data_IF_391386728433
#
_entry.id   IF_391386728433
#
_cell.length_a   1.000
_cell.length_b   1.000
_cell.length_c   1.000
_cell.angle_alpha   90.00
_cell.angle_beta   90.00
_cell.angle_gamma   90.00
#
_symmetry.space_group_name_H-M   'P 1'
#
loop_
_entity.id
_entity.type
_entity.pdbx_description
1 polymer ?
#
# COMPACT_ATOMS: atom_id res chain seq x y z
N UNK A 1 79.18 27.30 17.38
CA UNK A 1 78.60 28.12 18.37
C UNK A 1 76.75 28.64 17.72
N UNK A 2 76.14 27.76 19.31
CA UNK A 2 75.25 27.41 20.09
C UNK A 2 74.33 26.45 19.98
N UNK A 3 74.37 25.17 20.52
CA UNK A 3 74.31 24.48 21.65
C UNK A 3 73.09 24.37 22.11
N UNK A 4 72.46 23.18 22.49
CA UNK A 4 71.14 22.82 23.16
C UNK A 4 69.90 22.28 22.63
N UNK A 5 69.92 20.74 22.42
CA UNK A 5 68.85 20.10 22.84
C UNK A 5 67.51 20.25 23.01
N UNK A 6 66.73 19.53 22.11
CA UNK A 6 65.72 18.37 23.00
C UNK A 6 65.37 17.46 22.12
N UNK A 7 65.25 16.46 22.96
CA UNK A 7 64.57 15.09 22.17
C UNK A 7 63.27 15.20 21.99
N UNK A 8 62.25 14.41 20.71
CA UNK A 8 60.99 14.30 20.81
C UNK A 8 60.69 13.16 21.66
N UNK A 9 59.45 13.77 22.64
CA UNK A 9 58.97 12.71 23.64
C UNK A 9 57.68 11.91 22.78
N UNK A 10 58.08 10.65 22.66
CA UNK A 10 57.37 9.78 22.47
C UNK A 10 56.17 9.92 23.10
N UNK A 11 54.64 10.26 22.96
CA UNK A 11 53.76 10.12 23.46
C UNK A 11 53.01 8.93 22.88
N UNK A 12 53.20 7.76 23.94
CA UNK A 12 52.50 6.45 23.92
C UNK A 12 50.90 7.40 24.18
N UNK A 13 50.31 6.37 23.07
CA UNK A 13 48.83 5.92 23.18
C UNK A 13 47.93 5.38 24.26
N UNK A 14 46.70 5.92 24.90
CA UNK A 14 46.26 5.65 26.09
C UNK A 14 45.87 3.78 25.93
N UNK A 15 46.38 3.37 26.70
CA UNK A 15 45.61 2.04 26.98
C UNK A 15 44.30 1.97 26.60
N UNK A 16 43.40 1.80 25.99
CA UNK A 16 41.76 1.61 26.71
C UNK A 16 41.75 -0.14 26.43
N UNK A 17 41.29 -0.38 27.57
CA UNK A 17 41.26 -1.72 27.74
C UNK A 17 40.09 -2.25 27.73
N UNK A 18 39.29 -3.65 27.09
CA UNK A 18 38.22 -4.00 27.13
C UNK A 18 37.09 -3.20 26.75
N UNK A 19 36.43 -2.82 25.55
CA UNK A 19 35.49 -2.61 24.82
C UNK A 19 34.76 -3.80 24.95
N UNK A 20 33.75 -4.04 24.75
CA UNK A 20 32.79 -5.62 23.96
C UNK A 20 32.81 -5.55 22.51
N UNK A 21 33.15 -6.65 22.08
CA UNK A 21 32.77 -6.73 20.70
C UNK A 21 31.16 -6.42 20.47
N UNK A 22 30.90 -5.15 20.18
CA UNK A 22 29.92 -4.73 19.29
C UNK A 22 30.19 -4.51 17.91
N UNK A 23 29.65 -6.15 17.37
CA UNK A 23 29.95 -6.27 16.00
C UNK A 23 29.54 -4.63 14.97
N UNK A 24 30.29 -4.37 14.48
CA UNK A 24 29.44 -3.59 13.50
C UNK A 24 29.10 -4.24 12.68
N UNK A 25 27.48 -4.31 12.90
CA UNK A 25 26.33 -4.17 12.07
C UNK A 25 26.03 -2.66 10.96
N UNK A 26 26.40 -2.87 9.69
CA UNK A 26 26.06 -2.39 8.90
C UNK A 26 24.51 -2.01 8.77
N UNK A 27 24.53 -0.74 9.05
CA UNK A 27 22.62 -0.34 8.68
C UNK A 27 22.17 -1.16 7.82
N UNK A 28 21.93 -2.25 8.30
CA UNK A 28 21.19 -3.48 6.79
C UNK A 28 19.68 -2.31 6.64
N UNK A 29 19.52 -1.81 5.44
CA UNK A 29 18.65 -1.43 4.88
C UNK A 29 17.08 -1.50 5.89
N UNK A 30 16.59 -0.10 6.35
CA UNK A 30 15.75 -0.62 7.43
C UNK A 30 14.40 -0.96 6.96
N UNK A 31 14.15 -2.15 7.23
CA UNK A 31 13.04 -2.46 6.81
C UNK A 31 11.49 -1.42 6.76
N UNK A 32 11.11 -1.27 5.85
CA UNK A 32 10.09 -0.09 5.94
C UNK A 32 9.33 -0.33 7.13
N UNK A 33 8.70 0.21 7.69
CA UNK A 33 7.85 0.12 9.06
C UNK A 33 6.72 -0.23 7.93
N UNK A 34 5.87 -0.89 8.70
CA UNK A 34 5.06 -1.60 8.25
C UNK A 34 3.84 -0.53 7.28
N UNK A 35 3.40 0.78 7.84
CA UNK A 35 2.54 1.73 6.92
C UNK A 35 3.67 2.37 6.24
N UNK A 36 4.85 2.22 5.80
CA UNK A 36 5.78 3.08 4.94
C UNK A 36 5.31 1.43 3.74
N UNK A 37 5.28 0.01 3.98
CA UNK A 37 4.95 -0.47 2.79
C UNK A 37 3.69 -0.47 2.25
N UNK A 38 2.72 -0.26 3.07
CA UNK A 38 1.33 0.52 2.50
C UNK A 38 1.63 1.56 1.31
N UNK A 39 2.14 2.43 2.32
CA UNK A 39 2.65 4.18 1.02
C UNK A 39 3.42 3.44 -0.53
N UNK A 40 3.95 2.58 -0.03
CA UNK A 40 5.02 1.90 -1.13
C UNK A 40 4.26 1.65 -2.24
N UNK A 41 3.38 0.47 -1.93
CA UNK A 41 2.08 0.01 -2.84
C UNK A 41 1.17 0.66 -3.21
N UNK A 42 1.01 2.01 -2.57
CA UNK A 42 0.02 3.14 -2.88
C UNK A 42 0.77 3.37 -4.22
N UNK A 43 1.71 4.00 -4.55
CA UNK A 43 2.70 4.58 -5.03
C UNK A 43 3.04 4.01 -6.01
N UNK A 44 3.35 2.31 -5.98
CA UNK A 44 3.73 1.46 -7.51
C UNK A 44 2.00 1.20 -7.88
N UNK A 45 1.02 1.14 -7.02
CA UNK A 45 -0.03 1.59 -8.08
C UNK A 45 -0.77 2.56 -8.81
N UNK A 46 -0.11 3.91 -8.14
CA UNK A 46 -0.45 5.18 -9.35
C UNK A 46 0.62 5.23 -10.65
N UNK A 47 1.49 4.77 -10.14
CA UNK A 47 2.54 4.32 -11.64
C UNK A 47 1.97 3.40 -12.21
N UNK A 48 1.34 2.58 -11.83
CA UNK A 48 0.45 1.30 -12.45
C UNK A 48 -0.73 1.94 -13.80
N UNK A 49 -1.37 2.82 -12.59
CA UNK A 49 -2.43 3.32 -13.13
C UNK A 49 -2.10 4.63 -14.67
N UNK A 50 -0.95 4.91 -14.01
CA UNK A 50 -0.93 6.15 -15.71
C UNK A 50 -1.01 5.32 -16.78
N UNK A 51 -1.20 4.55 -17.19
CA UNK A 51 -1.45 4.33 -18.78
C UNK A 51 -1.59 2.67 -18.63
N UNK A 52 -2.28 2.10 -19.61
CA UNK A 52 -2.50 0.96 -20.01
C UNK A 52 -1.91 -0.31 -20.09
N UNK A 53 -0.40 0.38 -21.02
CA UNK A 53 0.78 -0.34 -20.91
C UNK A 53 1.97 -0.92 -19.71
N UNK A 54 1.46 0.31 -19.22
CA UNK A 54 2.16 0.31 -17.74
C UNK A 54 1.09 -0.96 -16.54
N UNK A 55 -0.28 -0.31 -16.61
CA UNK A 55 -0.89 -1.19 -15.89
C UNK A 55 -0.39 -2.74 -16.09
N UNK A 56 -0.13 -3.22 -17.39
CA UNK A 56 -0.47 -4.85 -18.03
C UNK A 56 1.06 -5.29 -17.58
N UNK A 57 2.02 -4.42 -17.76
CA UNK A 57 3.60 -5.12 -16.89
C UNK A 57 4.02 -4.66 -15.85
N UNK A 58 3.26 -4.07 -14.61
CA UNK A 58 3.22 -3.79 -13.41
C UNK A 58 2.32 -4.25 -12.00
N UNK A 59 1.05 -4.87 -13.06
CA UNK A 59 -0.14 -4.88 -11.61
C UNK A 59 0.36 -6.24 -10.96
N UNK A 60 0.98 -7.09 -11.32
CA UNK A 60 1.18 -7.89 -10.53
C UNK A 60 2.15 -7.56 -9.04
N UNK A 61 3.52 -7.25 -9.35
CA UNK A 61 4.90 -6.43 -8.51
C UNK A 61 3.29 -5.66 -7.63
N UNK A 62 2.70 -4.76 -8.10
CA UNK A 62 2.21 -3.52 -7.33
C UNK A 62 1.02 -3.81 -6.36
N UNK A 63 0.39 -4.68 -6.78
CA UNK A 63 -0.61 -5.67 -5.99
C UNK A 63 0.06 -6.72 -4.98
N UNK A 64 1.25 -6.88 -5.65
CA UNK A 64 1.89 -7.64 -4.28
C UNK A 64 2.51 -7.18 -3.35
N UNK A 65 2.88 -5.57 -3.65
CA UNK A 65 3.65 -5.13 -2.53
C UNK A 65 2.48 -4.27 -1.75
N UNK A 66 1.52 -3.86 -2.49
CA UNK A 66 0.01 -3.28 -1.88
C UNK A 66 -0.50 -4.43 -0.96
N UNK A 67 -0.65 -5.31 -1.17
CA UNK A 67 -1.15 -6.43 -0.44
C UNK A 67 -0.32 -6.68 0.98
N UNK A 68 1.15 -6.82 0.62
CA UNK A 68 1.66 -7.21 1.75
C UNK A 68 1.71 -5.80 3.13
N UNK A 69 1.69 -4.79 1.93
CA UNK A 69 0.91 -3.67 3.08
C UNK A 69 0.07 -3.83 3.78
N UNK A 70 -1.21 -4.08 3.53
CA UNK A 70 -2.22 -4.65 3.89
C UNK A 70 -2.39 -5.22 4.98
N UNK A 71 -1.71 -6.75 4.81
CA UNK A 71 -1.76 -7.61 6.03
C UNK A 71 -0.89 -7.53 6.83
N UNK A 72 -0.07 -6.63 6.95
CA UNK A 72 0.57 -6.09 7.47
C UNK A 72 0.39 -5.19 8.59
N UNK A 73 -0.50 -4.20 8.19
CA UNK A 73 -1.63 -3.70 9.21
C UNK A 73 -2.49 -4.52 9.44
N UNK A 74 -2.72 -5.82 9.14
CA UNK A 74 -3.69 -6.58 9.37
C UNK A 74 -3.36 -7.47 10.97
N UNK A 75 -1.87 -7.00 11.70
CA UNK A 75 -1.38 -7.63 12.21
C UNK A 75 -0.97 -6.89 13.63
N UNK A 76 -1.22 -5.85 13.55
CA UNK A 76 -1.06 -4.86 14.47
C UNK A 76 -2.24 -4.11 14.53
N UNK A 77 -3.11 -3.78 15.58
CA UNK A 77 -3.87 -2.93 15.82
C UNK A 77 -3.66 -1.64 15.70
N UNK A 78 -2.33 -0.78 16.20
CA UNK A 78 -1.99 0.14 16.21
C UNK A 78 -1.55 0.66 14.76
N UNK A 79 -1.48 -0.30 13.58
CA UNK A 79 -1.29 0.00 12.14
C UNK A 79 -2.53 0.42 11.52
N UNK A 80 -3.72 0.31 11.90
CA UNK A 80 -4.99 1.51 11.48
C UNK A 80 -4.37 2.47 11.21
N UNK A 81 -3.77 3.58 11.75
CA UNK A 81 -3.10 4.99 12.00
C UNK A 81 -2.74 4.40 10.35
N UNK A 82 -1.80 3.74 9.79
CA UNK A 82 -1.52 3.62 8.48
C UNK A 82 -2.36 3.69 7.21
N UNK A 83 -3.66 3.88 7.74
CA UNK A 83 -4.69 3.91 6.40
C UNK A 83 -5.34 5.25 6.55
N UNK A 84 -4.92 6.12 8.11
CA UNK A 84 -5.57 7.47 8.22
C UNK A 84 -4.69 8.05 8.16
N UNK A 85 -3.39 7.71 7.60
CA UNK A 85 -1.96 8.59 7.02
C UNK A 85 -2.60 9.91 6.31
N UNK A 86 -1.80 10.88 6.61
CA UNK A 86 -2.10 12.12 5.59
C UNK A 86 -0.94 12.00 4.51
N UNK A 87 -0.56 11.13 4.30
CA UNK A 87 0.32 10.65 3.56
C UNK A 87 -0.47 10.22 2.59
N UNK A 88 -1.71 9.33 2.39
CA UNK A 88 -2.21 8.34 1.54
C UNK A 88 -3.63 9.55 1.45
N UNK A 89 -3.75 10.65 0.14
CA UNK A 89 -4.83 11.03 -0.02
C UNK A 89 -5.91 10.57 -0.64
N UNK A 90 -6.91 11.18 -0.62
CA UNK A 90 -8.29 10.60 -1.28
C UNK A 90 -7.99 10.62 -3.27
N UNK A 91 -6.80 11.18 -3.46
CA UNK A 91 -6.36 10.89 -5.01
C UNK A 91 -5.76 9.23 -5.34
N UNK A 92 -5.37 8.94 -4.25
CA UNK A 92 -4.18 7.94 -3.89
C UNK A 92 -5.17 6.66 -3.70
N UNK A 93 -6.27 6.93 -2.58
CA UNK A 93 -7.44 6.00 -2.33
C UNK A 93 -8.16 5.73 -3.31
N UNK A 94 -8.66 6.54 -4.32
CA UNK A 94 -9.35 5.96 -5.07
C UNK A 94 -8.93 5.06 -6.12
N UNK A 95 -7.38 5.36 -7.01
CA UNK A 95 -6.60 4.81 -7.66
C UNK A 95 -6.29 3.34 -7.37
N UNK A 96 -6.65 3.58 -5.53
CA UNK A 96 -5.91 2.27 -5.19
C UNK A 96 -7.53 1.16 -5.25
N UNK A 97 -8.69 1.76 -4.87
CA UNK A 97 -10.29 1.26 -5.53
C UNK A 97 -10.11 0.58 -6.67
N UNK A 98 -10.00 1.82 -7.75
CA UNK A 98 -9.83 1.10 -9.13
C UNK A 98 -9.04 0.19 -9.36
N UNK A 99 -8.01 0.00 -8.61
CA UNK A 99 -6.79 -0.93 -9.28
C UNK A 99 -7.18 -2.48 -8.98
N UNK A 100 -8.01 -1.78 -7.60
CA UNK A 100 -8.32 -3.97 -7.15
C UNK A 100 -9.62 -4.05 -8.29
N UNK A 101 -10.52 -3.16 -8.72
CA UNK A 101 -11.04 -3.40 -9.54
C UNK A 101 -11.13 -3.71 -10.82
N UNK A 102 -10.22 -3.28 -11.53
CA UNK A 102 -9.79 -3.70 -12.85
C UNK A 102 -8.96 -5.31 -12.60
N UNK A 103 -8.37 -5.87 -11.31
CA UNK A 103 -8.09 -6.60 -11.08
C UNK A 103 -9.02 -7.74 -11.29
N UNK A 104 -10.26 -7.63 -10.28
CA UNK A 104 -11.70 -7.95 -10.10
C UNK A 104 -12.24 -8.54 -11.52
N UNK A 105 -12.26 -7.23 -12.07
CA UNK A 105 -12.52 -7.30 -13.42
C UNK A 105 -11.99 -8.66 -14.16
N UNK A 106 -10.94 -8.61 -14.34
CA UNK A 106 -10.21 -9.45 -15.54
C UNK A 106 -9.97 -11.16 -14.47
N UNK A 107 -10.70 -11.00 -13.10
CA UNK A 107 -10.78 -12.00 -12.51
C UNK A 107 -9.17 -12.81 -11.91
N UNK A 108 -8.46 -11.59 -11.43
CA UNK A 108 -7.24 -12.18 -11.18
C UNK A 108 -7.36 -11.82 -9.46
N UNK A 109 -6.75 -13.30 -8.93
CA UNK A 109 -6.37 -13.06 -7.62
C UNK A 109 -7.18 -12.72 -6.82
N UNK A 110 -9.04 -12.96 -7.11
CA UNK A 110 -10.18 -12.66 -6.29
C UNK A 110 -10.30 -12.54 -5.05
N UNK A 111 -9.82 -13.66 -4.67
CA UNK A 111 -9.53 -13.72 -3.19
C UNK A 111 -8.85 -13.20 -2.02
N UNK A 112 -7.48 -12.94 -2.92
CA UNK A 112 -6.55 -11.62 -2.18
C UNK A 112 -7.02 -10.50 -2.63
N UNK A 113 -7.52 -10.13 -3.53
CA UNK A 113 -8.39 -8.78 -3.62
C UNK A 113 -9.58 -8.12 -2.82
N UNK A 114 -10.29 -9.42 -2.01
CA UNK A 114 -11.35 -9.29 -1.09
C UNK A 114 -10.97 -9.33 0.16
N UNK A 115 -9.37 -10.07 0.31
CA UNK A 115 -8.86 -10.06 1.66
C UNK A 115 -8.51 -8.43 1.56
N UNK A 116 -7.61 -7.73 0.46
CA UNK A 116 -7.30 -6.31 0.84
C UNK A 116 -8.41 -5.50 1.04
N UNK A 117 -9.81 -5.51 0.55
CA UNK A 117 -10.77 -4.81 0.66
C UNK A 117 -11.26 -4.71 1.74
N UNK A 118 -11.39 -6.42 2.64
CA UNK A 118 -11.70 -6.83 4.11
C UNK A 118 -10.62 -5.76 5.03
N UNK A 119 -9.53 -5.60 4.42
CA UNK A 119 -8.47 -4.91 5.85
C UNK A 119 -8.73 -3.39 5.47
N UNK A 120 -9.27 -3.09 4.26
CA UNK A 120 -8.94 -1.34 3.65
C UNK A 120 -10.66 -1.23 4.48
N UNK A 121 -11.84 -1.57 4.54
CA UNK A 121 -12.99 -1.37 4.75
C UNK A 121 -12.91 -1.13 6.43
N UNK A 122 -11.84 -1.54 7.09
CA UNK A 122 -11.92 -1.26 9.06
C UNK A 122 -11.46 0.54 8.76
N UNK A 123 -10.99 1.00 7.70
CA UNK A 123 -10.80 2.49 8.03
C UNK A 123 -11.94 3.21 7.75
N UNK A 124 -12.58 4.25 8.29
CA UNK A 124 -13.43 5.03 8.02
C UNK A 124 -13.45 5.86 6.71
N UNK A 125 -12.26 6.27 6.39
CA UNK A 125 -11.37 7.19 5.18
C UNK A 125 -11.90 6.00 3.83
N UNK A 126 -11.15 5.06 3.67
CA UNK A 126 -11.05 4.17 2.73
C UNK A 126 -12.80 4.14 2.61
N UNK A 127 -13.41 2.84 3.72
CA UNK A 127 -15.10 3.02 3.10
C UNK A 127 -15.82 4.45 2.55
N UNK A 128 -15.82 5.27 2.99
CA UNK A 128 -16.10 6.94 2.84
C UNK A 128 -15.84 6.24 1.75
N UNK A 129 -14.50 6.81 1.01
CA UNK A 129 -14.38 6.57 -0.24
C UNK A 129 -15.13 5.52 -1.23
N UNK A 130 -15.03 4.30 -0.87
CA UNK A 130 -16.07 3.21 -1.62
C UNK A 130 -17.11 3.49 -1.65
N UNK A 131 -17.56 4.52 -1.20
CA UNK A 131 -19.52 4.49 -0.91
C UNK A 131 -20.13 5.62 -1.66
N UNK A 132 -19.15 7.07 -1.46
CA UNK A 132 -19.39 7.90 -1.74
C UNK A 132 -18.96 8.61 -2.79
N UNK A 133 -17.56 8.21 -3.28
CA UNK A 133 -17.09 8.55 -4.69
C UNK A 133 -17.32 7.91 -5.90
N UNK A 134 -17.99 8.96 -7.08
CA UNK A 134 -19.28 8.65 -7.70
C UNK A 134 -17.99 7.99 -8.93
N UNK A 135 -16.83 7.68 -9.24
CA UNK A 135 -16.30 7.13 -10.27
C UNK A 135 -15.70 5.77 -9.78
N UNK A 136 -15.83 5.20 -8.36
CA UNK A 136 -15.48 3.93 -8.31
C UNK A 136 -16.47 3.20 -8.15
N UNK A 137 -17.85 3.86 -7.85
CA UNK A 137 -19.12 3.45 -7.55
C UNK A 137 -19.67 3.48 -9.19
N UNK A 138 -19.14 4.38 -10.19
CA UNK A 138 -19.53 3.56 -12.01
C UNK A 138 -18.88 2.57 -12.29
N UNK A 139 -17.69 2.57 -11.52
CA UNK A 139 -16.51 1.23 -12.50
C UNK A 139 -17.16 0.12 -11.84
N UNK A 140 -17.92 -0.23 -10.25
CA UNK A 140 -18.17 -1.38 -9.96
C UNK A 140 -19.37 -1.62 -10.39
N UNK A 141 -20.08 -1.27 -11.59
CA UNK A 141 -21.17 -1.80 -12.90
C UNK A 141 -20.34 -2.75 -13.61
N UNK A 142 -19.25 -2.98 -13.76
CA UNK A 142 -18.40 -3.87 -14.96
C UNK A 142 -17.85 -4.88 -13.96
N UNK A 143 -17.80 -5.03 -12.32
CA UNK A 143 -17.95 -6.51 -11.63
C UNK A 143 -18.68 -6.46 -11.86
N UNK A 144 -18.52 -8.33 -11.77
CA UNK A 144 -19.16 -9.70 -11.50
C UNK A 144 -20.16 -9.05 -10.53
N UNK A 145 -21.30 -10.13 -10.33
CA UNK A 145 -22.34 -10.27 -9.44
C UNK A 145 -22.04 -10.73 -8.40
N UNK A 146 -21.35 -12.02 -8.43
CA UNK A 146 -21.06 -12.63 -7.30
C UNK A 146 -20.23 -11.83 -6.56
N UNK A 147 -19.16 -10.97 -6.95
CA UNK A 147 -18.00 -10.56 -6.64
C UNK A 147 -18.38 -9.17 -5.45
N UNK A 148 -19.30 -8.28 -6.71
CA UNK A 148 -20.53 -7.29 -6.10
C UNK A 148 -21.02 -7.97 -4.56
N UNK A 149 -21.47 -8.95 -4.83
CA UNK A 149 -22.57 -9.50 -3.66
C UNK A 149 -21.59 -9.97 -2.50
N UNK A 150 -20.69 -10.59 -2.23
CA UNK A 150 -19.52 -10.28 -1.46
C UNK A 150 -19.17 -9.39 -0.51
N UNK A 151 -18.76 -8.37 -1.77
CA UNK A 151 -18.11 -6.90 -1.12
C UNK A 151 -19.59 -6.29 -0.17
N UNK A 152 -20.84 -6.33 -0.76
CA UNK A 152 -21.92 -5.60 0.18
C UNK A 152 -22.25 -6.73 1.40
N UNK A 153 -22.33 -8.53 1.16
CA UNK A 153 -22.35 -8.65 2.35
C UNK A 153 -21.41 -8.96 3.68
N UNK A 154 -20.23 -8.99 3.35
CA UNK A 154 -18.47 -8.93 4.16
C UNK A 154 -18.64 -7.96 4.62
N UNK A 155 -18.31 -6.45 3.71
CA UNK A 155 -17.90 -5.37 4.47
C UNK A 155 -19.05 -4.67 4.45
N UNK A 156 -20.57 -4.36 4.83
CA UNK A 156 -21.80 -3.48 4.99
C UNK A 156 -20.88 -2.09 4.16
N UNK A 157 -20.85 -2.45 2.95
CA UNK A 157 -20.78 -0.79 2.59
C UNK A 157 -22.06 -0.84 1.76
N UNK A 158 -22.70 0.09 1.25
CA UNK A 158 -24.08 0.60 0.60
C UNK A 158 -24.19 0.13 -0.70
N UNK A 159 -25.28 -0.74 -0.47
CA UNK A 159 -25.69 -1.14 -2.35
C UNK A 159 -25.31 -0.48 -3.26
N UNK A 160 -24.54 -1.18 -4.10
CA UNK A 160 -24.25 -1.09 -5.26
C UNK A 160 -25.04 -0.34 -6.60
N UNK A 161 -24.78 0.04 -7.57
CA UNK A 161 -25.51 0.72 -8.35
C UNK A 161 -25.73 -0.46 -8.97
N UNK A 162 -27.60 -1.06 -9.50
CA UNK A 162 -27.34 -1.67 -10.76
C UNK A 162 -26.86 -1.77 -12.07
N UNK A 163 -26.56 -2.61 -12.98
CA UNK A 163 -26.35 -2.84 -14.21
C UNK A 163 -27.87 -1.73 -14.57
N UNK A 164 -27.66 -0.79 -15.25
CA UNK A 164 -28.85 0.06 -16.11
C UNK A 164 -29.73 -1.49 -16.78
N UNK A 165 -31.07 -1.96 -16.83
CA UNK A 165 -31.54 -2.86 -18.09
C UNK A 165 -31.21 -2.19 -18.69
N UNK A 166 -31.29 -2.95 -20.10
CA UNK A 166 -30.76 -2.35 -21.20
C UNK A 166 -32.48 -2.08 -21.45
N UNK A 167 -32.42 -0.90 -21.98
CA UNK A 167 -34.06 -0.10 -22.63
C UNK A 167 -33.85 -0.87 -23.96
N UNK A 168 -35.12 -1.81 -24.02
CA UNK A 168 -35.42 -2.44 -24.92
C UNK A 168 -35.80 -1.10 -25.91
N UNK A 169 -35.76 -1.12 -27.05
CA UNK A 169 -36.01 -0.32 -27.96
C UNK A 169 -37.83 -0.56 -27.76
N UNK A 170 -38.38 0.85 -27.87
CA UNK A 170 -39.53 -0.07 -28.42
C UNK A 170 -39.86 0.35 -29.94
N UNK A 171 -40.02 -0.68 -30.40
CA UNK A 171 -40.37 -0.90 -31.85
C UNK A 171 -42.27 -0.40 -32.18
N UNK A 172 -41.91 1.26 -32.83
CA UNK A 172 -43.18 1.84 -32.99
C UNK A 172 -43.79 1.30 -34.45
#
# INVERSE_FOLDING_TARGET
MTDSSLSPSVRMPPNYGNLPRGGGGVPTTGDPSEASRLLDGCHQIMVAMSSPSIFENSKEKAFQTFRRGCLDLKKDVSATEGLESDKIDDWMIENCWLFLFELAKARLRRKHVLECMEILCTSDKWRHMLDDNERIRAKMVDLDEAFIQSIVTEFHVKPFPAKAAPVKPKHK
#
